data_IF_768631697085
#
_entry.id   IF_768631697085
#
_cell.length_a   1.000
_cell.length_b   1.000
_cell.length_c   1.000
_cell.angle_alpha   90.00
_cell.angle_beta   90.00
_cell.angle_gamma   90.00
#
_symmetry.space_group_name_H-M   'P 1'
#
loop_
_entity.id
_entity.type
_entity.pdbx_description
1 polymer ?
#
# COMPACT_ATOMS: atom_id res chain seq x y z
N UNK A 1 16.85 6.49 23.53
CA UNK A 1 16.42 5.97 21.97
C UNK A 1 14.73 5.02 22.51
N UNK A 2 14.16 5.24 23.32
CA UNK A 2 12.83 4.75 23.12
C UNK A 2 11.71 5.56 23.15
N UNK A 3 12.45 6.89 22.91
CA UNK A 3 11.09 8.30 22.37
C UNK A 3 10.61 8.84 21.46
N UNK A 4 11.52 8.27 20.40
CA UNK A 4 11.03 8.26 18.92
C UNK A 4 10.19 7.71 18.64
N UNK A 5 9.65 6.35 19.21
CA UNK A 5 8.73 5.53 18.50
C UNK A 5 7.20 5.93 18.25
N UNK A 6 6.98 6.95 19.19
CA UNK A 6 5.92 6.90 18.92
C UNK A 6 5.52 7.80 17.70
N UNK A 7 6.07 8.61 17.07
CA UNK A 7 5.91 9.13 15.94
C UNK A 7 6.13 8.83 14.82
N UNK A 8 7.22 7.77 14.69
CA UNK A 8 7.87 7.26 13.35
C UNK A 8 6.50 6.08 12.90
N UNK A 9 6.22 5.36 14.39
CA UNK A 9 5.28 4.46 13.82
C UNK A 9 3.67 4.98 13.46
N UNK A 10 3.32 5.68 13.79
CA UNK A 10 2.22 6.57 13.62
C UNK A 10 2.26 7.44 12.14
N UNK A 11 3.06 7.92 11.88
CA UNK A 11 3.56 8.68 10.62
C UNK A 11 3.44 7.44 9.51
N UNK A 12 4.16 6.12 9.33
CA UNK A 12 4.28 5.02 8.67
C UNK A 12 2.83 4.68 8.49
N UNK A 13 2.06 4.46 9.21
CA UNK A 13 0.51 4.62 9.39
C UNK A 13 -0.10 5.41 8.76
N UNK A 14 -0.23 6.55 9.01
CA UNK A 14 -1.16 7.87 8.55
C UNK A 14 -0.33 7.67 7.01
N UNK A 15 1.10 7.50 6.18
CA UNK A 15 1.29 7.11 4.73
C UNK A 15 0.72 5.90 4.54
N UNK A 16 0.82 4.86 5.29
CA UNK A 16 -0.20 3.71 4.66
C UNK A 16 -1.30 3.61 4.24
N UNK A 17 -2.13 4.33 5.53
CA UNK A 17 -3.81 4.79 5.06
C UNK A 17 -4.26 5.96 4.04
N UNK A 18 -2.89 6.60 3.65
CA UNK A 18 -3.20 7.68 2.75
C UNK A 18 -3.04 7.13 1.53
N UNK A 19 -2.49 6.36 1.35
CA UNK A 19 -2.15 5.61 -0.33
C UNK A 19 -2.68 4.63 -0.02
N UNK A 20 -3.47 3.98 0.62
CA UNK A 20 -4.56 2.56 0.84
C UNK A 20 -5.94 3.76 -0.07
N UNK A 21 -6.07 4.59 0.70
CA UNK A 21 -7.14 5.65 0.32
C UNK A 21 -7.05 6.13 -1.35
N UNK A 22 -5.59 6.28 -1.06
CA UNK A 22 -5.65 6.89 -2.50
C UNK A 22 -5.38 6.14 -3.89
N UNK A 23 -5.54 5.01 -3.82
CA UNK A 23 -5.28 3.94 -4.43
C UNK A 23 -7.00 3.13 -4.71
N UNK A 24 -7.59 3.96 -4.20
CA UNK A 24 -9.14 3.32 -4.59
C UNK A 24 -9.78 4.51 -4.96
N UNK A 25 -9.25 5.49 -5.38
CA UNK A 25 -9.78 6.32 -5.76
C UNK A 25 -8.63 6.56 -7.65
N UNK A 26 -7.89 6.62 -7.22
CA UNK A 26 -7.29 7.19 -8.22
C UNK A 26 -6.18 5.77 -8.86
N UNK A 27 -5.68 5.46 -10.06
CA UNK A 27 -4.61 4.82 -10.93
C UNK A 27 -3.65 4.84 -10.51
N UNK A 28 -2.92 3.65 -9.82
CA UNK A 28 -1.84 3.47 -8.96
C UNK A 28 -0.69 4.61 -9.49
N UNK A 29 -0.53 4.43 -10.81
CA UNK A 29 0.67 4.81 -11.18
C UNK A 29 0.81 6.82 -10.97
N UNK A 30 -1.02 7.28 -11.31
CA UNK A 30 -1.42 8.59 -11.12
C UNK A 30 -1.30 8.71 -9.13
N UNK A 31 -1.63 8.04 -8.51
CA UNK A 31 -1.42 7.99 -7.14
C UNK A 31 -0.45 8.00 -6.62
N UNK A 32 0.67 7.76 -7.41
CA UNK A 32 1.83 7.61 -6.90
C UNK A 32 3.22 9.22 -7.30
N UNK A 33 2.56 9.22 -8.28
CA UNK A 33 2.82 10.68 -8.99
C UNK A 33 2.65 11.79 -8.23
N UNK A 34 1.24 12.00 -7.53
CA UNK A 34 0.56 12.93 -7.07
C UNK A 34 0.99 12.86 -5.30
N UNK A 35 1.30 11.73 -4.78
CA UNK A 35 1.91 11.62 -2.93
C UNK A 35 3.29 11.29 -3.26
N UNK A 36 3.95 11.16 -4.05
CA UNK A 36 5.35 10.59 -3.67
C UNK A 36 6.10 11.99 -3.57
N UNK A 37 5.91 13.26 -4.15
CA UNK A 37 6.52 14.54 -3.59
C UNK A 37 6.63 14.92 -2.12
N UNK A 38 5.49 14.68 -2.27
CA UNK A 38 4.94 14.90 -0.68
C UNK A 38 5.20 13.87 0.77
N UNK A 39 5.06 12.78 0.29
CA UNK A 39 5.78 11.85 0.94
C UNK A 39 6.88 11.67 0.94
N UNK A 40 8.12 11.78 -0.06
CA UNK A 40 9.56 11.71 0.20
C UNK A 40 9.92 12.70 1.25
N UNK A 41 9.81 13.75 1.61
CA UNK A 41 10.44 14.20 2.47
C UNK A 41 10.48 13.93 3.85
N UNK A 42 9.01 13.06 4.41
CA UNK A 42 8.71 12.90 5.36
C UNK A 42 9.30 11.36 5.70
N UNK A 43 9.62 10.35 4.81
CA UNK A 43 10.25 9.54 4.70
C UNK A 43 11.74 9.50 4.86
N UNK A 44 12.32 10.71 4.47
CA UNK A 44 13.84 11.23 4.57
C UNK A 44 13.81 11.74 6.20
N UNK A 45 12.80 12.43 6.48
CA UNK A 45 12.84 12.92 7.93
C UNK A 45 13.13 11.30 8.83
N UNK A 46 12.19 10.68 8.88
CA UNK A 46 12.05 9.27 9.37
C UNK A 46 13.08 8.46 9.27
N UNK A 47 14.02 8.96 8.16
CA UNK A 47 14.99 7.70 8.19
C UNK A 47 14.87 6.57 7.84
N UNK A 48 13.64 6.44 6.99
CA UNK A 48 12.96 4.98 6.36
C UNK A 48 13.98 5.04 4.96
N UNK A 49 14.24 3.55 4.72
CA UNK A 49 15.04 3.06 3.32
C UNK A 49 13.91 3.28 2.17
N UNK A 50 14.73 4.01 1.16
CA UNK A 50 13.51 4.27 -0.22
C UNK A 50 13.30 3.46 -0.89
N UNK A 51 13.81 2.34 -0.78
CA UNK A 51 13.24 1.06 -1.45
C UNK A 51 12.16 0.10 -0.56
N UNK A 52 13.00 0.49 0.31
CA UNK A 52 11.49 -0.12 1.24
C UNK A 52 10.38 0.77 1.16
N UNK A 53 10.21 1.85 1.46
CA UNK A 53 9.13 2.71 0.83
C UNK A 53 8.69 2.42 -0.42
N UNK A 54 9.25 2.61 -1.18
CA UNK A 54 8.85 2.02 -2.97
C UNK A 54 7.83 0.85 -2.72
N UNK A 55 8.61 -0.28 -1.96
CA UNK A 55 7.77 -1.48 -1.65
C UNK A 55 6.41 -1.37 -0.97
N UNK A 56 6.50 -1.20 0.06
CA UNK A 56 4.83 -0.83 0.67
C UNK A 56 4.27 0.21 0.39
N UNK A 57 4.73 1.35 -0.51
CA UNK A 57 3.70 2.26 -0.89
C UNK A 57 3.45 1.16 -2.27
N UNK A 58 3.78 0.67 -2.90
CA UNK A 58 3.13 -0.25 -4.22
C UNK A 58 2.24 -1.13 -3.54
N UNK A 59 2.81 -1.75 -2.47
CA UNK A 59 1.80 -2.95 -2.24
C UNK A 59 0.90 -2.61 -1.91
N UNK A 60 0.62 -0.54 -1.07
CA UNK A 60 -0.95 -0.22 -0.36
C UNK A 60 -1.48 0.20 -1.63
N UNK A 61 -0.79 0.41 -2.98
CA UNK A 61 -2.00 0.96 -4.10
C UNK A 61 -2.52 -0.17 -4.80
N UNK A 62 -1.62 -1.10 -4.74
CA UNK A 62 -2.08 -2.64 -5.25
C UNK A 62 -3.28 -3.34 -4.68
N UNK A 63 -3.19 -3.10 -3.14
CA UNK A 63 -4.46 -3.16 -2.21
C UNK A 63 -5.63 -2.49 -2.36
N UNK A 64 -5.25 -0.71 -2.57
CA UNK A 64 -6.11 -0.17 -2.92
C UNK A 64 -7.30 -0.19 -4.27
N UNK A 65 -6.52 -0.75 -5.32
CA UNK A 65 -7.09 -0.86 -7.04
C UNK A 65 -7.95 -1.90 -7.00
N UNK A 66 -8.05 -2.99 -6.17
CA UNK A 66 -8.85 -3.88 -5.63
C UNK A 66 -9.86 -3.99 -4.29
N UNK A 67 -9.85 -2.73 -3.47
CA UNK A 67 -10.72 -2.41 -2.81
C UNK A 67 -11.62 -1.46 -3.43
N UNK A 68 -12.81 -2.03 -2.71
CA UNK A 68 -14.49 -1.32 -2.88
C UNK A 68 -14.00 0.46 -2.49
N UNK A 69 -13.74 1.40 -3.10
CA UNK A 69 -14.90 2.32 -3.14
C UNK A 69 -15.10 2.35 -5.32
N UNK A 70 -14.37 2.95 -6.03
CA UNK A 70 -14.00 2.56 -7.60
C UNK A 70 -13.46 1.23 -8.01
N UNK A 71 -12.46 0.62 -7.27
CA UNK A 71 -12.35 -1.02 -7.50
C UNK A 71 -11.66 -1.04 -8.96
N UNK A 72 -11.11 -0.20 -9.76
CA UNK A 72 -11.25 -0.11 -10.89
C UNK A 72 -10.81 -1.68 -11.73
N UNK A 73 -9.69 -2.14 -10.88
CA UNK A 73 -9.24 -3.67 -11.26
C UNK A 73 -10.67 -4.93 -10.80
N UNK A 74 -11.42 -4.29 -10.00
CA UNK A 74 -12.64 -5.75 -9.79
C UNK A 74 -13.64 -5.43 -10.68
N UNK A 75 -13.89 -3.77 -11.20
CA UNK A 75 -14.87 -3.80 -12.42
C UNK A 75 -14.40 -4.16 -13.56
N UNK A 76 -13.29 -3.74 -13.71
CA UNK A 76 -12.59 -4.19 -15.02
C UNK A 76 -12.96 -5.88 -15.17
N UNK A 77 -12.25 -6.98 -13.82
CA UNK A 77 -11.99 -7.91 -13.85
C UNK A 77 -13.57 -8.90 -13.83
N UNK A 78 -14.37 -7.85 -13.20
CA UNK A 78 -15.92 -8.22 -13.23
C UNK A 78 -16.33 -8.71 -14.75
N UNK A 79 -16.18 -7.34 -15.53
CA UNK A 79 -17.06 -7.39 -16.77
C UNK A 79 -16.09 -8.23 -18.19
N UNK A 80 -14.93 -8.71 -17.41
CA UNK A 80 -13.95 -10.09 -18.17
C UNK A 80 -14.80 -11.20 -17.83
N UNK A 81 -15.06 -11.65 -16.40
CA UNK A 81 -15.70 -12.69 -16.09
C UNK A 81 -17.04 -12.45 -16.54
N UNK A 82 -18.00 -11.65 -16.86
CA UNK A 82 -19.45 -11.73 -16.96
C UNK A 82 -20.26 -11.77 -15.58
N UNK A 83 -19.37 -11.71 -14.38
CA UNK A 83 -19.97 -11.96 -12.90
C UNK A 83 -20.09 -10.25 -12.75
N UNK A 84 -21.20 -10.54 -11.54
CA UNK A 84 -21.38 -9.05 -10.45
C UNK A 84 -20.17 -8.70 -9.76
N UNK A 85 -19.85 -7.22 -9.63
CA UNK A 85 -18.92 -6.56 -8.96
C UNK A 85 -19.37 -7.02 -7.15
N UNK A 86 -20.39 -7.06 -7.01
CA UNK A 86 -20.79 -7.75 -5.36
C UNK A 86 -20.38 -8.87 -5.28
N UNK A 87 -20.32 -9.85 -6.05
CA UNK A 87 -20.08 -10.99 -5.81
C UNK A 87 -18.66 -11.56 -6.18
N UNK A 88 -17.73 -10.54 -6.29
CA UNK A 88 -16.44 -10.24 -6.79
C UNK A 88 -15.40 -9.85 -5.49
N UNK A 89 -16.43 -8.85 -5.43
CA UNK A 89 -15.97 -8.19 -4.03
C UNK A 89 -15.79 -9.48 -2.69
N UNK A 90 -16.66 -10.11 -2.25
CA UNK A 90 -17.06 -10.84 -1.38
C UNK A 90 -15.99 -11.78 -1.40
N UNK A 91 -15.65 -12.42 -2.46
CA UNK A 91 -14.09 -13.39 -2.51
C UNK A 91 -13.10 -12.58 -2.67
N UNK A 92 -12.56 -11.45 -3.13
CA UNK A 92 -11.64 -10.36 -2.78
C UNK A 92 -11.13 -10.28 -1.60
N UNK A 93 -12.19 -10.13 -0.62
CA UNK A 93 -11.95 -10.03 0.98
C UNK A 93 -11.00 -10.54 1.18
N UNK A 94 -10.62 -11.83 1.46
CA UNK A 94 -9.96 -12.66 1.86
C UNK A 94 -8.43 -12.62 1.11
N UNK A 95 -8.48 -12.03 0.29
CA UNK A 95 -6.92 -11.47 -0.35
C UNK A 95 -6.79 -10.15 0.45
N UNK A 96 -7.89 -8.95 0.27
CA UNK A 96 -7.22 -8.10 0.87
C UNK A 96 -7.59 -7.69 2.00
N UNK A 97 -7.46 -8.90 2.90
CA UNK A 97 -7.01 -8.76 4.00
C UNK A 97 -5.79 -9.57 4.30
N UNK A 98 -5.05 -10.91 3.52
CA UNK A 98 -3.74 -11.11 3.43
C UNK A 98 -2.78 -10.30 3.22
N UNK A 99 -3.17 -9.36 2.50
CA UNK A 99 -2.81 -8.17 1.92
C UNK A 99 -2.11 -6.85 2.84
N UNK A 100 -3.44 -6.73 3.21
CA UNK A 100 -3.26 -5.56 4.29
C UNK A 100 -2.34 -6.54 5.65
N UNK A 101 -2.46 -7.79 5.66
CA UNK A 101 -1.57 -8.23 6.63
C UNK A 101 -0.13 -8.62 6.46
N UNK A 102 0.60 -8.43 5.08
CA UNK A 102 1.42 -8.25 4.26
C UNK A 102 2.08 -6.83 4.32
N UNK A 103 1.52 -5.42 4.29
CA UNK A 103 1.45 -4.56 4.30
C UNK A 103 2.35 -4.23 5.71
N UNK A 104 1.26 -4.73 6.46
CA UNK A 104 2.13 -4.42 7.77
C UNK A 104 3.28 -5.10 7.88
N UNK A 105 3.54 -6.41 8.10
CA UNK A 105 4.63 -6.73 7.58
C UNK A 105 5.48 -6.07 7.23
N UNK A 106 5.49 -6.01 5.79
CA UNK A 106 6.53 -4.74 5.33
C UNK A 106 6.85 -3.45 5.57
N UNK A 107 5.83 -2.73 5.90
CA UNK A 107 5.98 -1.71 6.47
C UNK A 107 6.81 -1.79 8.00
N UNK A 108 7.07 -3.00 9.08
CA UNK A 108 7.72 -2.83 10.14
C UNK A 108 8.88 -3.44 10.26
N UNK A 109 8.52 -4.65 9.51
CA UNK A 109 9.58 -5.47 9.11
C UNK A 109 10.90 -5.09 7.66
N UNK A 110 12.01 -4.29 7.56
CA UNK A 110 12.40 -3.68 6.25
C UNK A 110 13.26 -5.07 6.33
N UNK A 111 13.69 -5.68 6.44
CA UNK A 111 14.42 -7.21 5.89
C UNK A 111 13.26 -7.76 5.23
N UNK A 112 11.60 -7.80 5.12
CA UNK A 112 11.37 -8.59 4.20
C UNK A 112 10.85 -7.92 2.51
N UNK A 113 11.52 -6.62 2.44
CA UNK A 113 11.28 -5.79 1.68
C UNK A 113 12.73 -5.48 0.75
N UNK A 114 13.95 -5.30 1.98
CA UNK A 114 15.24 -5.07 1.49
C UNK A 114 16.33 -6.26 1.75
N UNK A 115 15.75 -7.22 2.16
CA UNK A 115 16.90 -8.05 2.82
C UNK A 115 16.92 -9.02 1.55
N UNK A 116 17.07 -9.21 0.71
CA UNK A 116 17.12 -9.90 -0.66
C UNK A 116 17.87 -8.93 -1.47
N UNK A 117 17.85 -7.59 -1.67
CA UNK A 117 18.66 -6.76 -1.67
C UNK A 117 20.31 -6.54 -1.38
N UNK A 118 20.08 -6.47 0.04
CA UNK A 118 21.43 -6.92 0.85
C UNK A 118 21.92 -8.08 0.57
N UNK A 119 21.96 -8.68 -0.05
CA UNK A 119 22.36 -9.79 0.20
C UNK A 119 23.39 -10.25 -1.04
N UNK A 120 23.05 -8.95 -2.62
CA UNK A 120 23.66 -8.49 -3.63
C UNK A 120 24.56 -7.74 -3.37
#
# INVERSE_FOLDING_TARGET
MLAISGNKVVLLLLVNVVFLIAGCFLDGSSAYYIFMPVVLPILQALNVDLVQAGVFITVNLAIGLVTPPIGINLYVGAGIAGVSVSSLVKKVVPFVIGGAVILLLLTFIPQLSVGILHLF
#
